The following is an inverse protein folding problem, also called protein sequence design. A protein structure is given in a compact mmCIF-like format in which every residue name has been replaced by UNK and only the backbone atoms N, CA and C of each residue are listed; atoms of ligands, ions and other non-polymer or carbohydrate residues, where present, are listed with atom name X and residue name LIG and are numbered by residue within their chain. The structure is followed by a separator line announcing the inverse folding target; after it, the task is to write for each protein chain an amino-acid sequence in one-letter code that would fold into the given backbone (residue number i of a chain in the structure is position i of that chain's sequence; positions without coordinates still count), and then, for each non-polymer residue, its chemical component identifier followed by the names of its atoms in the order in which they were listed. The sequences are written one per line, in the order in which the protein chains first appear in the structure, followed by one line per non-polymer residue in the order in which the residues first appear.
data_IF_750692476430
#
_entry.id   IF_750692476430
#
_cell.length_a   1.000
_cell.length_b   1.000
_cell.length_c   1.000
_cell.angle_alpha   90.00
_cell.angle_beta   90.00
_cell.angle_gamma   90.00
#
_symmetry.space_group_name_H-M   'P 1'
#
loop_
_entity.id
_entity.type
_entity.pdbx_description
1 polymer ?
#
# COMPACT_ATOMS: atom_id res chain seq x y z
N UNK A 1 -25.49 14.87 12.81
CA UNK A 1 -24.51 15.34 11.56
C UNK A 1 -23.05 14.83 11.78
N UNK A 2 -22.08 14.11 10.45
CA UNK A 2 -21.28 13.09 10.62
C UNK A 2 -19.97 13.89 10.30
N UNK A 3 -19.10 13.74 11.14
CA UNK A 3 -17.65 14.31 11.29
C UNK A 3 -16.57 13.56 10.30
N UNK A 4 -15.55 14.14 10.11
CA UNK A 4 -14.49 13.80 9.21
C UNK A 4 -13.52 12.68 10.12
N UNK A 5 -13.92 12.96 11.76
CA UNK A 5 -13.52 11.75 12.36
C UNK A 5 -13.93 11.12 13.22
N UNK A 6 -15.22 10.86 12.31
CA UNK A 6 -16.67 9.86 13.37
C UNK A 6 -15.60 8.35 12.39
N UNK A 7 -15.72 7.36 13.09
CA UNK A 7 -15.44 5.94 12.43
C UNK A 7 -16.26 5.69 11.58
N UNK A 8 -15.92 4.43 10.37
CA UNK A 8 -16.38 4.47 9.64
C UNK A 8 -16.48 2.56 8.78
N UNK A 9 -17.19 2.64 8.17
CA UNK A 9 -17.52 0.98 7.71
C UNK A 9 -17.18 1.58 6.37
N UNK A 10 -16.26 0.52 5.45
CA UNK A 10 -15.87 0.46 4.02
C UNK A 10 -15.82 -0.76 3.92
N UNK A 11 -17.21 -1.73 3.51
CA UNK A 11 -17.39 -3.05 3.49
C UNK A 11 -16.79 -3.65 4.13
N UNK A 12 -15.80 -4.50 4.07
CA UNK A 12 -15.39 -5.10 5.47
C UNK A 12 -14.34 -4.66 6.73
N UNK A 13 -13.85 -3.12 6.17
CA UNK A 13 -12.78 -2.92 6.45
C UNK A 13 -13.39 -1.28 7.59
N UNK A 14 -12.99 -2.01 8.60
CA UNK A 14 -13.23 -0.64 9.78
C UNK A 14 -12.15 0.13 10.21
N UNK A 15 -12.53 1.54 9.18
CA UNK A 15 -11.61 2.43 9.71
C UNK A 15 -12.15 3.16 11.17
N UNK A 16 -10.82 3.78 11.54
CA UNK A 16 -11.04 4.37 12.41
C UNK A 16 -11.92 6.41 12.22
N UNK A 17 -11.62 6.87 10.76
CA UNK A 17 -12.04 7.67 10.77
C UNK A 17 -11.94 8.14 8.85
N UNK A 18 -12.54 8.89 8.70
CA UNK A 18 -12.74 9.27 7.37
C UNK A 18 -12.13 9.68 6.27
N UNK A 19 -10.78 10.26 6.81
CA UNK A 19 -9.71 10.68 6.32
C UNK A 19 -8.87 9.54 4.73
N UNK A 20 -8.74 9.77 3.85
CA UNK A 20 -7.99 9.41 3.12
C UNK A 20 -6.94 9.77 2.67
N UNK A 21 -6.09 9.10 2.08
CA UNK A 21 -4.88 9.69 2.01
C UNK A 21 -5.08 9.21 0.09
N UNK A 22 -5.00 10.45 -0.65
CA UNK A 22 -4.66 9.94 -1.99
C UNK A 22 -3.86 9.14 -2.24
N UNK A 23 -3.90 8.82 -3.68
CA UNK A 23 -2.65 8.40 -4.44
C UNK A 23 -1.63 8.93 -4.82
N UNK A 24 -0.29 9.36 -4.52
CA UNK A 24 0.50 10.12 -4.68
C UNK A 24 2.10 9.57 -5.06
N UNK A 25 1.72 9.47 -6.49
CA UNK A 25 3.45 9.06 -7.18
C UNK A 25 4.66 10.24 -6.69
N UNK A 26 5.19 9.21 -6.14
CA UNK A 26 6.95 9.71 -5.52
C UNK A 26 7.87 9.57 -6.14
N UNK A 27 8.19 8.75 -7.27
CA UNK A 27 9.12 8.66 -7.81
C UNK A 27 10.47 7.78 -6.48
N UNK A 28 10.36 7.14 -5.71
CA UNK A 28 11.16 6.88 -4.84
C UNK A 28 11.32 5.08 -4.27
N UNK A 29 10.80 4.41 -5.25
CA UNK A 29 11.38 3.05 -5.39
C UNK A 29 13.21 2.88 -6.14
N UNK A 30 13.64 1.95 -5.82
CA UNK A 30 15.04 1.69 -6.36
C UNK A 30 14.89 1.67 -8.23
N UNK A 31 15.55 1.76 -8.73
CA UNK A 31 15.90 1.88 -10.07
C UNK A 31 15.00 0.98 -10.79
N UNK A 32 14.90 -0.34 -10.57
CA UNK A 32 14.18 -1.88 -10.88
C UNK A 32 12.94 -1.42 -10.46
N UNK A 33 12.14 -0.49 -9.14
CA UNK A 33 10.72 -0.21 -8.82
C UNK A 33 10.26 -1.36 -7.76
N UNK A 34 11.67 -1.33 -7.19
CA UNK A 34 11.70 -2.20 -5.59
C UNK A 34 11.76 -1.25 -4.68
N UNK A 35 10.14 -1.13 -3.89
CA UNK A 35 10.16 -0.44 -2.60
C UNK A 35 11.46 -0.49 -1.72
N UNK A 36 11.50 0.96 -1.55
CA UNK A 36 12.69 1.14 -0.31
C UNK A 36 12.23 1.33 1.20
N UNK A 37 13.26 0.82 2.27
CA UNK A 37 13.23 2.27 3.44
C UNK A 37 12.17 3.10 3.89
N UNK A 38 13.32 4.03 2.92
CA UNK A 38 12.06 5.59 3.04
C UNK A 38 10.73 5.33 2.60
N UNK A 39 10.56 4.66 1.79
CA UNK A 39 8.97 4.58 1.23
C UNK A 39 7.95 4.26 2.72
N UNK A 40 8.58 3.13 3.49
CA UNK A 40 8.01 2.40 4.08
C UNK A 40 7.88 3.40 5.58
N UNK A 41 8.88 4.17 6.14
CA UNK A 41 9.15 5.18 6.69
C UNK A 41 7.88 6.22 5.99
N UNK A 42 7.57 7.05 5.05
CA UNK A 42 7.27 7.91 4.46
C UNK A 42 5.24 7.38 4.98
N UNK A 43 5.34 5.98 4.61
CA UNK A 43 3.82 5.52 4.84
C UNK A 43 3.43 5.10 6.57
N UNK A 44 3.96 4.99 7.14
CA UNK A 44 4.06 4.89 8.48
C UNK A 44 3.83 6.28 9.27
N UNK A 45 4.50 7.32 8.65
CA UNK A 45 4.35 8.81 8.90
C UNK A 45 2.92 8.91 8.99
N UNK A 46 2.24 8.63 7.80
CA UNK A 46 0.25 8.56 7.47
C UNK A 46 -0.17 7.82 7.88
N UNK A 47 -0.10 6.66 8.83
CA UNK A 47 -0.67 5.67 9.02
C UNK A 47 -2.18 6.24 9.86
N UNK A 48 -1.96 7.43 10.61
CA UNK A 48 -3.14 8.11 11.47
C UNK A 48 -4.43 8.31 10.59
N UNK A 49 -4.18 8.37 8.92
CA UNK A 49 -5.44 8.52 8.13
C UNK A 49 -6.12 6.69 8.17
N UNK A 50 -7.97 7.07 8.14
CA UNK A 50 -8.48 5.89 7.75
C UNK A 50 -7.72 4.96 7.27
N UNK A 51 -7.84 5.83 6.31
CA UNK A 51 -6.81 4.67 4.67
C UNK A 51 -6.22 5.41 4.07
N UNK A 52 -5.01 5.30 3.60
CA UNK A 52 -4.13 5.02 2.37
C UNK A 52 -4.20 4.37 1.12
N UNK A 53 -4.24 4.90 0.43
CA UNK A 53 -4.09 4.21 -1.35
C UNK A 53 -2.72 4.73 -2.02
N UNK A 54 -2.15 3.92 -2.05
CA UNK A 54 -0.57 3.71 -2.19
C UNK A 54 -0.26 4.36 -3.40
N UNK A 55 0.82 4.89 -3.41
CA UNK A 55 1.01 5.60 -5.18
C UNK A 55 0.95 4.54 -6.04
N UNK A 56 0.85 4.89 -7.08
CA UNK A 56 0.49 4.15 -8.43
C UNK A 56 1.99 3.02 -8.41
N UNK A 57 1.52 1.85 -8.93
CA UNK A 57 2.66 0.68 -8.76
C UNK A 57 2.61 0.07 -10.60
N UNK A 58 3.92 -0.09 -11.05
CA UNK A 58 3.40 -0.52 -12.60
C UNK A 58 2.96 -2.20 -12.52
N UNK A 59 2.12 -2.92 -13.13
CA UNK A 59 1.73 -4.27 -12.76
C UNK A 59 3.19 -4.74 -14.14
N UNK A 60 4.11 -4.52 -14.55
CA UNK A 60 4.71 -5.32 -15.89
C UNK A 60 5.82 -4.69 -15.87
N UNK A 61 6.95 -5.10 -16.82
CA UNK A 61 7.89 -4.21 -17.46
C UNK A 61 7.87 -3.42 -18.14
N UNK A 62 7.20 -3.59 -19.05
CA UNK A 62 6.65 -2.68 -20.45
C UNK A 62 5.62 -1.15 -19.95
N UNK A 63 4.89 -1.07 -19.12
CA UNK A 63 4.12 -0.36 -18.77
C UNK A 63 5.15 0.68 -17.90
N UNK A 64 6.00 0.94 -17.81
CA UNK A 64 7.15 1.56 -16.91
C UNK A 64 6.74 3.14 -17.33
N UNK A 65 6.16 3.49 -16.83
CA UNK A 65 5.81 5.12 -17.44
C UNK A 65 7.06 6.11 -16.84
N UNK A 66 7.15 6.06 -15.66
CA UNK A 66 8.62 6.98 -14.66
C UNK A 66 9.67 6.22 -13.99
N UNK A 67 10.87 6.68 -14.43
CA UNK A 67 12.23 6.28 -13.39
C UNK A 67 11.55 6.32 -12.19
N UNK A 68 11.93 5.35 -10.94
CA UNK A 68 11.84 5.09 -9.67
C UNK A 68 10.24 5.47 -9.24
N UNK A 69 9.57 4.74 -10.11
CA UNK A 69 7.79 4.23 -9.95
C UNK A 69 8.12 2.67 -9.87
N UNK A 70 7.10 2.59 -8.39
CA UNK A 70 7.34 1.37 -7.76
C UNK A 70 6.70 0.65 -8.70
N UNK A 71 6.66 -1.09 -9.02
CA UNK A 71 6.31 -2.07 -9.22
C UNK A 71 5.33 -3.31 -8.64
N UNK A 72 5.04 -4.06 -9.11
CA UNK A 72 4.51 -5.13 -8.35
C UNK A 72 4.88 -6.43 -9.29
N UNK A 73 5.63 -6.76 -9.99
CA UNK A 73 5.60 -7.75 -11.10
C UNK A 73 6.53 -8.42 -10.91
N UNK A 74 7.23 -8.69 -10.00
CA UNK A 74 7.91 -9.62 -9.46
C UNK A 74 8.39 -10.22 -7.80
N UNK A 75 8.75 -10.79 -7.29
CA UNK A 75 8.88 -11.30 -6.16
C UNK A 75 9.58 -10.31 -5.09
N UNK A 76 10.59 -9.38 -5.65
CA UNK A 76 11.13 -8.69 -5.14
C UNK A 76 10.94 -7.31 -5.07
N UNK A 77 9.82 -6.99 -5.34
CA UNK A 77 8.47 -6.01 -5.42
C UNK A 77 7.68 -6.31 -4.33
N UNK A 78 6.93 -7.45 -4.50
CA UNK A 78 6.28 -8.02 -3.07
C UNK A 78 7.73 -7.92 -1.87
N UNK A 79 8.35 -8.27 -2.34
CA UNK A 79 9.41 -8.57 -0.79
C UNK A 79 9.86 -7.43 -0.26
N UNK A 80 10.04 -6.17 -1.40
CA UNK A 80 9.80 -4.95 -0.72
C UNK A 80 8.65 -3.80 -0.12
N UNK A 81 7.57 -4.24 -0.40
CA UNK A 81 6.54 -4.18 -0.12
C UNK A 81 5.70 -4.70 1.04
N UNK A 82 6.17 -5.98 1.46
CA UNK A 82 6.07 -6.49 2.59
C UNK A 82 7.08 -6.61 3.79
N UNK A 83 8.03 -6.38 2.89
CA UNK A 83 9.64 -6.55 4.14
C UNK A 83 9.87 -4.92 4.75
N UNK A 84 8.90 -4.07 5.67
CA UNK A 84 9.40 -3.60 6.66
C UNK A 84 8.30 -3.68 7.74
N UNK A 85 9.57 -4.88 9.18
CA UNK A 85 9.00 -5.40 9.85
C UNK A 85 8.50 -4.53 11.25
N UNK A 86 8.95 -3.15 10.95
CA UNK A 86 9.13 -2.43 12.66
C UNK A 86 8.54 -0.86 12.59
N UNK A 87 7.36 -0.90 12.36
CA UNK A 87 7.08 0.37 13.13
C UNK A 87 5.18 0.56 12.62
N UNK A 88 4.60 0.05 12.68
CA UNK A 88 3.12 -0.21 12.96
C UNK A 88 2.81 -0.60 13.98
N UNK A 89 2.64 0.22 15.17
CA UNK A 89 2.73 0.74 16.38
C UNK A 89 0.72 0.15 16.02
N UNK A 90 0.93 -0.66 17.23
CA UNK A 90 -1.15 -0.95 17.60
C UNK A 90 -1.70 -1.82 16.52
N UNK A 91 -2.44 -2.56 16.74
CA UNK A 91 -3.20 -3.43 15.83
C UNK A 91 -4.49 -3.12 15.65
N UNK A 92 -5.43 -1.49 15.61
CA UNK A 92 -6.33 -0.84 15.94
C UNK A 92 -6.21 0.06 14.72
N UNK A 93 -5.46 0.40 13.95
CA UNK A 93 -5.34 1.23 12.35
C UNK A 93 -4.62 -0.16 11.49
N UNK A 94 -5.47 -0.41 10.55
CA UNK A 94 -5.00 -1.68 9.21
C UNK A 94 -4.10 -1.15 8.21
N UNK A 95 -2.58 -0.96 8.98
CA UNK A 95 -1.80 -0.90 7.82
C UNK A 95 -1.41 -2.41 7.41
N UNK A 96 -2.34 -2.31 6.53
CA UNK A 96 -2.50 -2.29 4.91
C UNK A 96 -1.01 -1.57 4.30
N UNK A 97 -0.21 -2.50 4.68
CA UNK A 97 1.22 -1.51 3.51
C UNK A 97 0.62 -1.45 2.29
N UNK A 98 1.39 -0.66 1.30
CA UNK A 98 0.70 -0.11 0.12
C UNK A 98 0.42 -1.15 -0.80
N UNK A 99 0.87 -2.07 -1.01
CA UNK A 99 0.51 -3.36 -1.55
C UNK A 99 -0.46 -3.92 -0.87
N UNK A 100 -1.13 -4.19 -0.10
CA UNK A 100 -2.72 -4.83 0.54
C UNK A 100 -3.52 -4.32 0.25
N UNK A 101 -3.94 -3.58 -1.07
CA UNK A 101 -5.06 -3.21 -1.58
C UNK A 101 -5.15 -3.73 -3.25
N UNK A 102 -4.28 -4.15 -3.55
CA UNK A 102 -3.45 -4.85 -4.90
C UNK A 102 -3.91 -6.60 -5.06
N UNK A 103 -4.27 -6.84 -3.81
CA UNK A 103 -4.05 -8.31 -4.03
C UNK A 103 -5.39 -8.79 -2.46
N UNK A 104 -6.38 -8.01 -2.30
CA UNK A 104 -7.46 -8.61 -1.30
C UNK A 104 -8.91 -9.37 -2.27
N UNK A 105 -8.42 -9.83 -3.44
CA UNK A 105 -9.37 -10.51 -4.15
C UNK A 105 -8.41 -11.70 -4.54
N UNK A 106 -6.83 -11.93 -4.31
CA UNK A 106 -6.46 -13.21 -4.96
C UNK A 106 -6.36 -14.13 -3.90
N UNK A 107 -7.54 -14.38 -3.69
CA UNK A 107 -7.71 -16.29 -3.20
C UNK A 107 -6.81 -17.39 -3.92
N UNK A 108 -5.62 -17.82 -2.99
CA UNK A 108 -4.98 -18.46 -4.02
C UNK A 108 -5.42 -19.75 -4.88
N UNK A 109 -6.14 -19.79 -5.35
CA UNK A 109 -6.84 -20.98 -6.36
C UNK A 109 -5.57 -21.17 -7.20
N UNK A 110 -5.35 -22.59 -7.07
CA UNK A 110 -4.55 -23.37 -7.75
C UNK A 110 -4.41 -23.03 -8.60
N UNK A 111 -3.11 -23.37 -8.98
CA UNK A 111 -2.01 -23.79 -10.58
C UNK A 111 -2.85 -25.39 -10.90
N UNK A 112 -4.02 -25.63 -11.50
CA UNK A 112 -4.27 -26.80 -12.22
C UNK A 112 -4.90 -26.34 -13.59
N UNK A 113 -3.83 -26.83 -14.33
CA UNK A 113 -3.85 -27.29 -15.98
C UNK A 113 -2.97 -25.89 -16.67
#
# INVERSE_FOLDING_TARGET
MTSVFDSVRLGELPLPNRLVMAPMTRNRASADGVPTPLMAEYYAQRASAGLIIAEASTPNAVGQTYPNITAIHNDAHVAGCVGSPRRCGRPAAGCSSSCSTAGASATPTTAAV
#
